data_IF_150855423113
#
_entry.id   IF_150855423113
#
_cell.length_a   1.000
_cell.length_b   1.000
_cell.length_c   1.000
_cell.angle_alpha   90.00
_cell.angle_beta   90.00
_cell.angle_gamma   90.00
#
_symmetry.space_group_name_H-M   'P 1'
#
loop_
_entity.id
_entity.type
_entity.pdbx_description
1 polymer ?
#
# COMPACT_ATOMS: atom_id res chain seq x y z
N UNK A 1 4.10 6.40 -8.77
CA UNK A 1 4.35 5.34 -9.90
C UNK A 1 4.80 3.67 -9.70
N UNK A 2 4.17 3.44 -10.85
CA UNK A 2 4.46 2.15 -11.33
C UNK A 2 5.38 2.38 -11.70
N UNK A 3 7.05 1.34 -11.24
CA UNK A 3 8.21 1.57 -11.63
C UNK A 3 8.37 0.71 -13.26
N UNK A 4 9.46 1.41 -14.14
CA UNK A 4 9.84 0.70 -14.60
C UNK A 4 9.87 -1.05 -14.75
N UNK A 5 9.37 -1.77 -16.07
CA UNK A 5 9.89 -2.98 -15.93
C UNK A 5 11.07 -3.75 -15.92
N UNK A 6 11.03 -4.89 -15.25
CA UNK A 6 12.34 -5.52 -14.98
C UNK A 6 13.17 -6.27 -16.25
N UNK A 7 14.18 -6.33 -16.37
CA UNK A 7 14.94 -7.05 -17.51
C UNK A 7 15.22 -8.18 -16.84
N UNK A 8 14.09 -9.33 -17.00
CA UNK A 8 14.26 -10.57 -16.81
C UNK A 8 15.50 -11.31 -17.59
N UNK A 9 15.62 -11.35 -18.74
CA UNK A 9 17.15 -11.76 -19.07
C UNK A 9 18.11 -11.10 -18.46
N UNK A 10 18.58 -10.12 -18.17
CA UNK A 10 19.18 -9.62 -17.26
C UNK A 10 19.45 -10.18 -16.04
N UNK A 11 18.06 -10.39 -15.24
CA UNK A 11 18.45 -11.77 -13.66
C UNK A 11 18.63 -12.79 -14.21
N UNK A 12 18.33 -13.34 -15.72
CA UNK A 12 18.40 -15.07 -15.83
C UNK A 12 19.99 -14.87 -15.54
N UNK A 13 20.89 -14.30 -16.76
CA UNK A 13 21.71 -13.71 -16.91
C UNK A 13 23.56 -14.06 -15.81
N UNK A 14 22.17 -12.90 -15.28
CA UNK A 14 23.79 -12.44 -13.88
C UNK A 14 23.36 -13.08 -12.64
N UNK A 15 22.32 -13.41 -11.98
CA UNK A 15 21.72 -13.80 -10.71
C UNK A 15 21.31 -15.56 -10.91
N UNK A 16 20.97 -15.90 -11.90
CA UNK A 16 20.15 -16.93 -12.43
C UNK A 16 19.03 -17.31 -12.29
N UNK A 17 18.61 -18.53 -13.32
CA UNK A 17 17.33 -18.76 -13.83
C UNK A 17 16.31 -19.72 -12.53
N UNK A 18 14.66 -19.17 -12.46
CA UNK A 18 14.05 -19.27 -11.12
C UNK A 18 14.18 -20.84 -11.02
N UNK A 19 14.63 -21.43 -9.46
CA UNK A 19 14.91 -22.32 -9.52
C UNK A 19 14.05 -23.20 -8.26
N UNK A 20 12.58 -22.73 -7.92
CA UNK A 20 11.51 -23.58 -7.51
C UNK A 20 11.07 -24.93 -9.04
N UNK A 21 11.07 -26.03 -7.85
CA UNK A 21 10.64 -27.26 -8.66
C UNK A 21 9.65 -27.54 -8.61
N UNK A 22 8.59 -27.08 -7.70
CA UNK A 22 7.47 -27.53 -7.86
C UNK A 22 6.35 -26.90 -8.81
N UNK A 23 6.81 -25.22 -8.74
CA UNK A 23 5.99 -24.13 -9.73
C UNK A 23 7.14 -23.46 -11.01
N UNK A 24 6.31 -23.29 -11.62
CA UNK A 24 7.36 -22.30 -12.83
C UNK A 24 7.06 -20.97 -12.20
N UNK A 25 7.52 -20.10 -12.77
CA UNK A 25 7.63 -18.79 -12.53
C UNK A 25 6.43 -17.77 -13.62
N UNK A 26 6.06 -18.54 -14.86
CA UNK A 26 4.97 -18.08 -15.37
C UNK A 26 3.60 -18.89 -14.35
N UNK A 27 3.62 -19.82 -13.78
CA UNK A 27 2.48 -20.60 -13.38
C UNK A 27 2.11 -19.60 -11.57
N UNK A 28 3.03 -18.70 -11.21
CA UNK A 28 2.88 -17.55 -10.32
C UNK A 28 3.11 -16.18 -10.76
N UNK A 29 3.24 -15.71 -12.06
CA UNK A 29 2.59 -14.45 -12.68
C UNK A 29 1.04 -14.77 -12.89
N UNK A 30 0.66 -15.96 -13.54
CA UNK A 30 -0.51 -15.75 -13.73
C UNK A 30 -1.62 -15.48 -12.36
N UNK A 31 -1.61 -15.41 -11.59
CA UNK A 31 -2.16 -15.44 -10.35
C UNK A 31 -2.60 -13.77 -10.08
N UNK A 32 -1.28 -13.38 -10.45
CA UNK A 32 -1.35 -11.71 -10.76
C UNK A 32 -2.01 -11.08 -11.84
N UNK A 33 -1.87 -11.85 -12.67
CA UNK A 33 -2.96 -11.40 -14.14
C UNK A 33 -4.29 -11.38 -14.07
N UNK A 34 -4.14 -12.99 -13.54
CA UNK A 34 -5.95 -12.99 -13.09
C UNK A 34 -6.42 -12.08 -12.41
N UNK A 35 -5.73 -11.65 -11.39
CA UNK A 35 -6.61 -10.86 -10.05
C UNK A 35 -6.26 -9.21 -10.67
N UNK A 36 -5.03 -9.03 -11.29
CA UNK A 36 -4.72 -7.38 -11.63
C UNK A 36 -5.14 -7.23 -12.72
N UNK A 37 -4.88 -8.35 -14.29
CA UNK A 37 -5.25 -8.18 -15.48
C UNK A 37 -3.63 -8.06 -16.16
N UNK A 38 -2.44 -7.82 -15.07
CA UNK A 38 -0.96 -7.77 -15.71
C UNK A 38 -0.54 -8.33 -14.44
N UNK A 39 1.09 -8.07 -14.34
CA UNK A 39 2.01 -8.65 -13.75
C UNK A 39 2.74 -7.25 -13.65
N UNK A 40 2.80 -6.68 -11.58
CA UNK A 40 3.28 -5.90 -11.98
C UNK A 40 4.80 -5.79 -11.59
N UNK A 41 5.59 -4.59 -11.93
CA UNK A 41 6.95 -4.83 -12.10
C UNK A 41 7.87 -5.26 -10.85
N UNK A 42 7.14 -4.40 -9.68
CA UNK A 42 7.98 -5.48 -8.53
C UNK A 42 7.47 -6.51 -7.98
N UNK A 43 6.20 -7.49 -8.32
CA UNK A 43 5.93 -8.59 -8.28
C UNK A 43 7.09 -9.69 -9.61
N UNK A 44 6.92 -9.13 -10.53
CA UNK A 44 7.68 -9.94 -11.38
C UNK A 44 9.64 -9.73 -10.84
N UNK A 45 10.39 -8.77 -10.10
CA UNK A 45 11.03 -8.54 -10.11
C UNK A 45 10.98 -9.67 -8.66
N UNK A 46 10.46 -9.74 -7.53
CA UNK A 46 10.65 -10.87 -6.83
C UNK A 46 10.78 -12.12 -6.95
N UNK A 47 9.42 -12.71 -7.87
CA UNK A 47 9.74 -13.81 -8.48
C UNK A 47 11.19 -13.95 -8.94
N UNK A 48 11.52 -13.59 -9.82
CA UNK A 48 12.34 -14.20 -10.64
C UNK A 48 14.14 -13.84 -9.88
N UNK A 49 14.25 -12.59 -8.95
CA UNK A 49 15.05 -12.90 -7.85
C UNK A 49 15.05 -13.45 -6.67
N UNK A 50 14.02 -13.15 -6.26
CA UNK A 50 13.86 -14.06 -5.15
C UNK A 50 14.13 -15.54 -5.26
N UNK A 51 13.11 -16.06 -6.50
CA UNK A 51 13.06 -17.21 -6.75
C UNK A 51 14.11 -18.21 -7.26
N UNK A 52 15.00 -16.97 -7.93
CA UNK A 52 16.61 -17.80 -8.44
C UNK A 52 17.26 -17.88 -6.94
N UNK A 53 17.35 -17.11 -6.14
CA UNK A 53 18.73 -17.03 -4.63
C UNK A 53 17.46 -18.09 -3.68
N UNK A 54 16.10 -18.02 -3.28
CA UNK A 54 15.31 -18.65 -2.52
C UNK A 54 14.39 -18.77 -2.85
N UNK A 55 14.32 -19.99 -3.65
CA UNK A 55 12.91 -20.46 -4.20
C UNK A 55 11.74 -20.97 -3.26
N UNK A 56 12.55 -21.19 -1.70
CA UNK A 56 11.69 -21.79 -0.18
C UNK A 56 10.58 -20.40 0.16
N UNK A 57 11.72 -19.64 0.63
CA UNK A 57 11.14 -18.13 1.17
C UNK A 57 10.28 -17.58 -0.17
N UNK A 58 10.77 -17.77 -1.20
CA UNK A 58 9.41 -17.30 -2.28
C UNK A 58 8.14 -17.42 -1.99
N UNK A 59 8.36 -18.97 -1.45
CA UNK A 59 7.10 -19.45 -1.77
C UNK A 59 6.44 -19.59 -0.45
N UNK A 60 7.05 -19.34 0.54
CA UNK A 60 6.58 -18.72 2.26
C UNK A 60 5.42 -17.62 2.17
N UNK A 61 6.37 -16.82 1.21
CA UNK A 61 5.75 -15.04 1.00
C UNK A 61 4.51 -15.47 0.58
N UNK A 62 4.73 -16.26 -0.74
CA UNK A 62 3.22 -16.40 -1.54
C UNK A 62 2.28 -16.80 -0.91
N UNK A 63 2.30 -17.91 0.10
CA UNK A 63 1.24 -18.16 0.48
C UNK A 63 0.76 -17.48 2.10
N UNK A 64 1.72 -16.94 2.75
CA UNK A 64 1.30 -16.27 3.50
C UNK A 64 0.45 -14.79 2.65
N UNK A 65 1.15 -14.40 1.54
CA UNK A 65 -0.21 -13.60 0.94
C UNK A 65 -1.32 -13.82 0.88
N UNK A 66 -1.39 -15.18 -0.25
CA UNK A 66 -2.43 -15.59 0.01
C UNK A 66 -3.59 -15.86 0.73
N UNK A 67 -2.77 -16.14 2.03
CA UNK A 67 -3.77 -16.89 3.40
C UNK A 67 -4.56 -15.20 3.73
N UNK A 68 -3.17 -14.12 3.56
CA UNK A 68 -4.09 -12.90 4.42
C UNK A 68 -4.99 -11.97 3.65
N UNK A 69 -4.57 -12.11 1.95
CA UNK A 69 -5.52 -11.58 1.26
C UNK A 69 -6.87 -12.02 0.63
N UNK A 70 -7.27 -13.03 1.06
CA UNK A 70 -8.32 -13.66 1.08
C UNK A 70 -9.06 -14.46 2.36
N UNK A 71 -9.19 -13.49 3.87
CA UNK A 71 -10.05 -14.18 5.05
C UNK A 71 -11.23 -14.65 4.71
N UNK A 72 -11.54 -15.20 5.54
CA UNK A 72 -12.94 -16.00 4.81
C UNK A 72 -14.24 -15.28 5.96
N UNK A 73 -14.02 -13.92 5.86
CA UNK A 73 -15.37 -13.30 6.23
C UNK A 73 -15.39 -12.08 5.72
N UNK A 74 -14.31 -11.97 4.47
CA UNK A 74 -14.80 -10.81 3.46
C UNK A 74 -14.42 -11.32 1.81
N UNK A 75 -15.20 -10.96 1.35
CA UNK A 75 -14.96 -11.34 -0.47
C UNK A 75 -13.46 -10.35 -1.13
N UNK A 76 -13.65 -10.92 -2.00
CA UNK A 76 -12.20 -10.13 -2.68
C UNK A 76 -12.72 -9.04 -2.92
N UNK A 77 -13.66 -7.90 -3.22
CA UNK A 77 -14.27 -6.92 -3.42
C UNK A 77 -13.75 -6.13 -2.36
N UNK A 78 -14.54 -6.17 -0.72
CA UNK A 78 -14.19 -5.86 -0.30
C UNK A 78 -12.49 -5.67 0.80
N UNK A 79 -11.86 -6.63 0.47
CA UNK A 79 -10.52 -7.14 0.74
C UNK A 79 -9.74 -6.29 0.14
N UNK A 80 -10.13 -5.62 -1.10
CA UNK A 80 -9.21 -4.97 -2.26
C UNK A 80 -10.00 -3.43 -1.80
N UNK A 81 -10.80 -3.36 -1.19
CA UNK A 81 -11.38 -1.98 -1.07
C UNK A 81 -10.70 -1.13 0.25
N UNK A 82 -10.28 -2.49 1.07
CA UNK A 82 -9.39 -1.88 2.09
C UNK A 82 -8.08 -1.61 2.55
N UNK A 83 -7.39 -3.02 1.30
CA UNK A 83 -6.07 -2.12 0.56
C UNK A 83 -5.65 -1.20 0.11
N UNK A 84 -6.81 -0.86 -0.66
CA UNK A 84 -6.79 0.31 -1.38
C UNK A 84 -6.78 1.62 -0.79
N UNK A 85 -7.62 1.37 0.47
CA UNK A 85 -7.37 2.65 1.61
C UNK A 85 -6.18 2.29 2.54
N UNK A 86 -5.85 1.17 3.51
CA UNK A 86 -4.34 1.29 3.51
C UNK A 86 -3.26 1.90 3.02
N UNK A 87 -3.36 1.56 2.05
CA UNK A 87 -2.30 1.92 1.06
C UNK A 87 -2.17 3.48 0.72
N UNK A 88 -3.84 4.01 0.41
CA UNK A 88 -3.55 5.28 0.26
C UNK A 88 -3.48 6.37 1.15
N UNK A 89 -3.28 5.76 2.38
CA UNK A 89 -3.15 6.41 3.99
C UNK A 89 -2.04 7.01 4.06
N UNK A 90 -0.90 5.86 3.04
CA UNK A 90 0.47 6.05 2.95
C UNK A 90 0.97 6.63 1.94
N UNK A 91 -0.23 6.80 0.90
CA UNK A 91 0.53 7.52 -0.40
C UNK A 91 1.47 6.55 -1.07
N UNK A 92 0.72 5.22 -0.51
CA UNK A 92 1.53 4.05 -1.31
C UNK A 92 1.18 3.30 -2.71
N UNK A 93 2.55 4.00 -3.48
CA UNK A 93 2.35 3.73 -4.85
C UNK A 93 1.88 2.46 -5.22
N UNK A 94 1.63 1.17 -4.25
CA UNK A 94 0.77 -0.31 -4.77
C UNK A 94 -0.48 0.22 -4.47
N UNK A 95 -0.90 1.48 -4.44
CA UNK A 95 -2.49 1.69 -4.17
C UNK A 95 -3.46 1.55 -4.92
N UNK A 96 -2.71 1.91 -6.33
CA UNK A 96 -3.57 1.87 -7.68
C UNK A 96 -3.59 0.59 -8.00
N UNK A 97 -2.68 -0.30 -7.40
CA UNK A 97 -2.86 -1.98 -7.99
C UNK A 97 -4.49 -2.94 -7.13
N UNK A 98 -4.31 -2.19 -6.32
CA UNK A 98 -5.34 -2.62 -5.06
C UNK A 98 -6.75 -2.32 -5.82
N UNK A 99 -6.91 -0.59 -6.29
CA UNK A 99 -8.03 -0.02 -6.69
C UNK A 99 -8.27 -0.55 -7.92
N UNK A 100 -7.62 -1.44 -8.71
CA UNK A 100 -7.65 -1.89 -10.51
C UNK A 100 -7.90 -3.41 -9.80
N UNK A 101 -7.47 -4.38 -9.20
CA UNK A 101 -8.23 -5.49 -8.26
C UNK A 101 -9.55 -5.43 -7.70
N UNK A 102 -10.26 -4.30 -6.82
CA UNK A 102 -11.39 -4.15 -6.49
C UNK A 102 -12.42 -3.68 -7.50
N UNK A 103 -12.00 -3.02 -8.73
CA UNK A 103 -12.67 -3.11 -9.92
C UNK A 103 -12.97 -3.86 -10.53
N UNK A 104 -12.21 -4.88 -10.52
CA UNK A 104 -12.35 -6.26 -11.39
C UNK A 104 -12.98 -6.99 -10.37
N UNK A 105 -13.01 -7.10 -9.04
CA UNK A 105 -13.69 -7.76 -7.85
C UNK A 105 -15.22 -7.14 -8.13
N UNK A 106 -15.89 -6.14 -9.03
CA UNK A 106 -17.26 -5.14 -9.36
C UNK A 106 -16.88 -4.35 -8.25
N UNK A 107 -16.37 -3.59 -7.77
CA UNK A 107 -16.17 -2.55 -6.93
C UNK A 107 -16.56 -1.32 -8.01
N UNK A 108 -17.54 -0.56 -7.73
CA UNK A 108 -18.29 0.59 -8.33
C UNK A 108 -17.20 1.81 -8.24
N UNK A 109 -17.59 3.01 -8.82
CA UNK A 109 -16.58 4.18 -8.83
C UNK A 109 -16.64 5.09 -7.48
N UNK A 110 -18.21 4.86 -7.48
CA UNK A 110 -18.87 5.50 -6.06
C UNK A 110 -18.57 4.70 -4.93
N UNK A 111 -17.83 3.68 -4.61
CA UNK A 111 -17.34 2.75 -3.93
C UNK A 111 -15.82 3.00 -4.14
N UNK A 112 -15.20 2.91 -5.00
CA UNK A 112 -13.75 3.41 -4.73
C UNK A 112 -13.45 5.07 -4.14
N UNK A 113 -14.49 6.31 -4.99
CA UNK A 113 -14.72 7.59 -3.70
C UNK A 113 -15.08 7.61 -2.58
N UNK A 114 -16.16 6.76 -2.08
CA UNK A 114 -16.17 6.72 -0.67
C UNK A 114 -14.75 6.01 0.45
N UNK A 115 -13.85 5.30 -0.56
CA UNK A 115 -12.24 4.97 0.14
C UNK A 115 -11.56 6.16 0.12
N UNK A 116 -11.70 7.14 -0.99
CA UNK A 116 -10.84 8.34 -1.24
C UNK A 116 -11.66 9.17 0.21
N UNK A 117 -12.68 9.37 0.27
CA UNK A 117 -13.26 10.48 1.40
C UNK A 117 -13.21 9.82 2.51
N UNK A 118 -13.47 8.25 3.12
CA UNK A 118 -12.37 7.74 4.38
C UNK A 118 -11.19 8.05 4.69
N UNK A 119 -10.65 8.01 3.66
CA UNK A 119 -8.96 8.27 3.53
C UNK A 119 -8.65 10.16 4.10
N UNK A 120 -9.88 10.76 3.52
CA UNK A 120 -9.50 12.24 4.05
C UNK A 120 -9.89 12.56 5.84
N UNK A 121 -10.45 11.61 5.86
CA UNK A 121 -10.76 11.76 7.64
C UNK A 121 -9.79 11.57 8.52
N UNK A 122 -8.92 10.63 8.02
CA UNK A 122 -7.15 10.64 8.93
C UNK A 122 -6.02 11.22 8.28
N UNK A 123 -6.46 11.87 6.98
CA UNK A 123 -5.79 12.78 6.83
C UNK A 123 -5.64 14.31 6.71
N UNK A 124 -6.35 15.03 5.61
CA UNK A 124 -6.83 15.89 6.02
C UNK A 124 -8.13 16.70 7.56
N UNK A 125 -8.72 15.57 7.79
CA UNK A 125 -9.22 16.66 8.86
C UNK A 125 -8.46 16.23 10.32
N UNK A 126 -7.68 14.92 10.30
CA UNK A 126 -6.45 15.41 11.15
C UNK A 126 -5.31 16.04 11.33
N UNK A 127 -5.09 16.58 10.18
CA UNK A 127 -4.25 18.25 9.78
C UNK A 127 -5.50 19.44 10.70
N UNK A 128 -6.05 19.24 10.23
CA UNK A 128 -7.45 20.57 10.80
C UNK A 128 -7.98 20.44 12.08
N UNK A 129 -7.87 19.48 12.78
CA UNK A 129 -7.97 19.31 14.17
C UNK A 129 -6.78 19.50 14.74
N UNK A 130 -5.46 18.92 14.42
CA UNK A 130 -4.31 19.69 15.07
C UNK A 130 -4.14 21.05 15.14
N UNK A 131 -4.21 21.43 13.37
CA UNK A 131 -3.97 22.93 13.87
C UNK A 131 -4.68 23.84 14.78
N UNK A 132 -6.43 23.49 14.85
CA UNK A 132 -6.84 23.95 15.71
C UNK A 132 -6.22 24.39 16.89
N UNK A 133 -5.97 22.68 17.56
CA UNK A 133 -5.13 22.78 18.53
C UNK A 133 -4.24 23.56 18.80
N UNK A 134 -3.00 23.64 18.01
CA UNK A 134 -1.50 24.43 17.87
C UNK A 134 -1.76 25.51 17.84
N UNK A 135 -2.98 26.35 17.29
CA UNK A 135 -3.56 28.01 17.38
C UNK A 135 -3.75 27.91 18.75
N UNK A 136 -4.99 27.31 19.30
CA UNK A 136 -5.36 27.54 20.91
C UNK A 136 -4.48 27.60 21.72
N UNK A 137 -3.00 26.92 21.54
CA UNK A 137 -1.69 26.16 22.54
C UNK A 137 -0.98 27.72 22.14
N UNK A 138 -0.88 28.50 20.83
CA UNK A 138 -0.44 29.99 20.98
C UNK A 138 -0.90 30.51 21.39
N UNK A 139 -2.11 31.18 21.07
CA UNK A 139 -2.83 31.82 21.92
C UNK A 139 -2.24 32.25 23.16
N UNK A 140 -2.67 30.71 23.74
CA UNK A 140 -2.66 30.94 25.14
C UNK A 140 -1.18 31.35 25.92
N UNK A 141 -0.18 30.66 25.11
CA UNK A 141 1.49 31.20 25.21
C UNK A 141 1.52 32.95 24.96
N UNK A 142 0.77 33.25 23.84
CA UNK A 142 0.89 34.63 24.14
C UNK A 142 -0.21 35.44 25.49
N UNK A 143 -0.55 34.97 25.81
CA UNK A 143 -1.57 35.71 27.22
C UNK A 143 -0.49 35.08 28.25
N UNK A 144 0.12 34.35 28.67
CA UNK A 144 1.12 33.93 29.67
C UNK A 144 2.18 34.88 29.54
N UNK A 145 2.84 35.03 28.32
CA UNK A 145 4.28 36.00 28.17
C UNK A 145 3.55 37.43 28.40
N UNK A 146 2.37 38.11 27.86
CA UNK A 146 2.30 39.09 28.16
C UNK A 146 2.03 39.69 29.87
N UNK A 147 1.18 38.36 30.82
CA UNK A 147 1.10 38.45 32.19
C UNK A 147 2.52 38.49 32.17
N UNK A 148 3.67 37.51 32.35
CA UNK A 148 4.66 37.78 33.24
C UNK A 148 5.66 38.99 32.24
N UNK A 149 5.20 39.39 31.40
CA UNK A 149 5.89 41.05 31.22
C UNK A 149 5.60 41.89 32.22
N UNK A 150 4.04 41.80 32.56
CA UNK A 150 3.50 42.96 33.03
C UNK A 150 4.25 43.11 34.76
N UNK A 151 4.57 41.33 35.35
CA UNK A 151 4.57 41.60 36.47
C UNK A 151 6.49 42.12 36.90
N UNK A 152 7.09 41.75 35.83
CA UNK A 152 8.19 42.06 35.63
C UNK A 152 8.37 43.50 35.57
N UNK A 153 8.05 44.58 35.27
CA UNK A 153 7.94 45.75 35.48
C UNK A 153 7.28 46.48 36.15
N UNK A 154 6.84 45.84 37.76
CA UNK A 154 6.36 46.46 38.88
C UNK A 154 7.63 46.18 39.87
#
# INVERSE_FOLDING_TARGET
MIPPRVSVDAVREKIGTYADKQQTADQRYQIYKDLIGFLPPRIEARINVTGALDPELLDMQERMRARAMYPKCFDVKTSQLMLFGMLLMDMNDAAPLHGIAARRAGATWEEMQAVVSLAFLFRGLSAANRGAELLANIAKREVEDEAAAKTNRK
#
